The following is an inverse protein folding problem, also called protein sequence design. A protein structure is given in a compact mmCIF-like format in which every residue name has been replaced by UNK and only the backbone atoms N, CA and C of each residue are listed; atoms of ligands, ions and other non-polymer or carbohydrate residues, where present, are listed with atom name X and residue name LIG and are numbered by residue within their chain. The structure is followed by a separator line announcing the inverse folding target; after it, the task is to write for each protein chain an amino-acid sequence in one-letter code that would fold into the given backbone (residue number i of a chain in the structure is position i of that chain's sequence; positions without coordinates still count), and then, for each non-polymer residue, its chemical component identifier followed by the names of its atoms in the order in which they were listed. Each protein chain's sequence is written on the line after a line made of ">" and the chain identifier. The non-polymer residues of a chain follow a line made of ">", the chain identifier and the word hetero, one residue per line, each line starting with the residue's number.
data_IF_727134724790
#
_entry.id   IF_727134724790
#
_cell.length_a   1.000
_cell.length_b   1.000
_cell.length_c   1.000
_cell.angle_alpha   90.00
_cell.angle_beta   90.00
_cell.angle_gamma   90.00
#
_symmetry.space_group_name_H-M   'P 1'
#
loop_
_entity.id
_entity.type
_entity.pdbx_description
1 polymer ?
#
# COMPACT_ATOMS: atom_id res chain seq x y z
N UNK A 1 -15.09 13.39 -14.37
CA UNK A 1 -15.10 12.15 -14.07
C UNK A 1 -13.91 11.50 -12.96
N UNK A 2 -14.63 10.73 -11.74
CA UNK A 2 -13.76 10.75 -10.69
C UNK A 2 -12.77 10.09 -10.79
N UNK A 3 -11.27 11.17 -10.66
CA UNK A 3 -10.26 10.74 -10.56
C UNK A 3 -9.70 9.25 -8.72
N UNK A 4 -10.85 9.21 -8.49
CA UNK A 4 -10.47 8.65 -6.99
C UNK A 4 -10.73 7.75 -6.45
N UNK A 5 -9.41 6.83 -6.59
CA UNK A 5 -9.11 5.49 -6.20
C UNK A 5 -9.65 4.71 -4.94
N UNK A 6 -10.03 3.88 -5.13
CA UNK A 6 -11.03 2.86 -4.08
C UNK A 6 -10.15 1.58 -3.97
N UNK A 7 -10.15 1.17 -2.50
CA UNK A 7 -9.62 -0.03 -2.21
C UNK A 7 -10.26 -0.83 -0.91
N UNK A 8 -10.00 -1.95 -0.62
CA UNK A 8 -10.29 -2.45 0.58
C UNK A 8 -8.78 -2.40 1.44
N UNK A 9 -8.87 -2.05 2.40
CA UNK A 9 -7.73 -2.28 3.65
C UNK A 9 -8.06 -2.93 5.04
N UNK A 10 -7.19 -3.82 4.98
CA UNK A 10 -7.07 -4.54 6.28
C UNK A 10 -5.72 -5.33 7.19
N UNK A 11 -6.25 -5.34 8.25
CA UNK A 11 -4.98 -6.19 9.06
C UNK A 11 -5.56 -7.03 9.38
N UNK A 12 -4.24 -8.20 8.54
CA UNK A 12 -4.31 -9.75 8.69
C UNK A 12 -4.71 -10.54 9.87
N UNK A 13 -5.58 -11.21 9.65
CA UNK A 13 -5.48 -12.30 11.21
C UNK A 13 -4.00 -12.91 11.88
N UNK A 14 -4.03 -13.02 12.98
CA UNK A 14 -2.58 -13.28 13.80
C UNK A 14 -1.69 -11.90 14.44
N UNK A 15 -1.77 -10.54 13.84
CA UNK A 15 -1.84 -9.52 14.45
C UNK A 15 -1.20 -9.72 15.95
N UNK A 16 -0.02 -9.32 16.35
CA UNK A 16 0.49 -9.25 17.68
C UNK A 16 0.72 -8.21 18.02
N UNK A 17 1.45 -7.54 19.20
CA UNK A 17 1.52 -6.54 19.84
C UNK A 17 3.38 -6.18 19.26
N UNK A 18 3.58 -7.30 18.21
CA UNK A 18 4.64 -7.03 17.55
C UNK A 18 4.76 -7.18 15.73
N UNK A 19 4.21 -7.43 15.66
CA UNK A 19 4.04 -8.15 14.15
C UNK A 19 2.43 -7.71 13.05
N UNK A 20 2.56 -7.46 12.79
CA UNK A 20 1.38 -7.49 11.55
C UNK A 20 1.30 -7.23 10.36
N UNK A 21 0.32 -7.53 9.49
CA UNK A 21 0.85 -7.71 7.72
C UNK A 21 -1.00 -6.74 7.81
N UNK A 22 -0.55 -5.58 6.79
CA UNK A 22 -1.52 -4.39 6.45
C UNK A 22 -1.95 -5.51 5.10
N UNK A 23 -3.23 -5.64 4.31
CA UNK A 23 -3.30 -5.87 2.87
C UNK A 23 -4.26 -4.71 2.81
N UNK A 24 -3.60 -4.71 1.34
CA UNK A 24 -4.67 -3.93 0.82
C UNK A 24 -4.91 -4.34 -1.02
N UNK A 25 -6.32 -4.78 -0.86
CA UNK A 25 -6.69 -5.38 -2.58
C UNK A 25 -8.10 -4.62 -3.36
N UNK A 26 -8.23 -4.59 -4.26
CA UNK A 26 -9.50 -4.25 -4.92
C UNK A 26 -9.32 -2.78 -5.31
N UNK A 27 -8.02 -2.78 -5.88
CA UNK A 27 -7.79 -1.79 -6.38
C UNK A 27 -8.02 -1.02 -7.59
N UNK A 28 -9.22 -0.18 -7.67
CA UNK A 28 -9.75 0.46 -9.03
C UNK A 28 -10.52 2.18 -8.54
N UNK A 29 -10.71 2.55 -9.68
CA UNK A 29 -11.43 3.95 -9.91
C UNK A 29 -12.92 3.40 -8.92
N UNK A 30 -13.64 4.84 -8.30
CA UNK A 30 -14.70 4.75 -7.94
C UNK A 30 -15.86 4.16 -8.96
N UNK A 31 -15.56 4.47 -10.27
CA UNK A 31 -16.63 3.74 -10.83
C UNK A 31 -16.98 2.40 -11.12
N UNK A 32 -15.79 1.65 -10.94
CA UNK A 32 -15.01 0.36 -10.64
C UNK A 32 -14.65 -0.03 -11.88
N UNK A 33 -13.73 0.80 -13.28
CA UNK A 33 -13.05 1.14 -13.98
C UNK A 33 -11.71 0.58 -13.30
N UNK A 34 -10.75 -0.52 -14.19
CA UNK A 34 -9.31 -0.74 -13.75
C UNK A 34 -8.47 0.50 -13.92
N UNK A 35 -7.96 0.33 -12.92
CA UNK A 35 -6.08 1.75 -12.89
C UNK A 35 -5.52 1.49 -14.51
N UNK A 36 -4.68 1.77 -14.82
CA UNK A 36 -3.93 1.84 -15.66
C UNK A 36 -2.77 3.45 -15.08
N UNK A 37 -1.73 1.79 -14.72
CA UNK A 37 -0.40 2.87 -13.93
C UNK A 37 0.49 2.77 -15.27
N UNK A 38 1.19 4.19 -15.58
CA UNK A 38 2.33 4.10 -16.56
C UNK A 38 3.37 3.99 -16.33
N UNK A 39 3.77 4.89 -15.35
CA UNK A 39 4.91 4.21 -14.37
C UNK A 39 5.36 4.13 -13.08
N UNK A 40 4.20 4.34 -12.62
CA UNK A 40 4.34 4.86 -10.83
C UNK A 40 2.79 4.78 -10.44
N UNK A 41 2.77 3.89 -9.16
CA UNK A 41 1.50 3.73 -8.24
C UNK A 41 2.23 4.06 -6.83
N UNK A 42 1.94 5.28 -6.09
CA UNK A 42 2.46 5.62 -4.70
C UNK A 42 1.18 5.44 -3.88
N UNK A 43 1.85 5.26 -2.83
CA UNK A 43 0.76 4.86 -1.66
C UNK A 43 1.26 5.56 -0.76
N UNK A 44 0.52 6.73 0.19
CA UNK A 44 0.63 7.09 1.36
C UNK A 44 0.09 6.63 2.71
N UNK A 45 0.38 6.02 3.42
CA UNK A 45 0.03 5.42 4.55
C UNK A 45 0.69 5.71 5.84
N UNK A 46 0.34 5.50 7.36
CA UNK A 46 0.96 5.16 8.34
C UNK A 46 0.99 4.14 9.06
N UNK A 47 2.29 4.12 9.81
CA UNK A 47 2.38 2.67 10.29
C UNK A 47 3.58 3.16 12.09
N UNK A 48 3.40 2.09 12.87
CA UNK A 48 3.85 2.41 14.22
C UNK A 48 5.21 2.58 13.93
N UNK A 49 6.08 1.70 12.97
CA UNK A 49 7.45 1.85 12.93
C UNK A 49 7.61 2.05 11.38
N UNK A 50 9.14 2.18 11.11
CA UNK A 50 9.26 2.82 9.72
C UNK A 50 9.59 1.84 8.92
N UNK A 51 9.31 1.58 7.69
CA UNK A 51 8.97 0.53 6.54
C UNK A 51 10.33 0.84 5.64
N UNK A 52 10.44 -0.72 5.08
CA UNK A 52 11.53 -0.49 4.34
C UNK A 52 10.90 -1.76 3.27
N UNK A 53 10.51 -0.47 1.83
CA UNK A 53 10.71 -1.53 0.42
C UNK A 53 10.40 -2.28 0.02
N UNK A 54 12.09 -2.66 0.38
CA UNK A 54 12.50 -3.95 -0.44
C UNK A 54 11.94 -5.42 0.53
N UNK A 55 11.85 -5.11 1.75
CA UNK A 55 11.60 -6.15 2.88
C UNK A 55 10.13 -6.41 3.25
N UNK A 56 9.62 -5.05 3.17
CA UNK A 56 8.52 -4.86 3.78
C UNK A 56 7.40 -5.10 2.97
N UNK A 57 7.35 -4.46 1.97
CA UNK A 57 6.28 -4.43 0.77
C UNK A 57 5.92 -5.97 0.13
N UNK A 58 5.35 -7.22 0.23
CA UNK A 58 5.38 -7.74 -0.99
C UNK A 58 4.29 -7.56 -1.67
N UNK A 59 4.57 -7.65 -3.16
CA UNK A 59 3.57 -7.44 -4.07
C UNK A 59 3.09 -8.61 -4.80
N UNK A 60 1.56 -9.01 -4.90
CA UNK A 60 0.66 -9.59 -5.87
C UNK A 60 0.10 -9.43 -6.90
N UNK A 61 1.04 -9.71 -7.70
CA UNK A 61 0.39 -9.68 -9.34
C UNK A 61 0.51 -10.84 -9.99
N UNK A 62 -0.20 -10.16 -11.15
CA UNK A 62 -0.45 -11.81 -12.45
C UNK A 62 -1.06 -10.79 -13.35
N UNK A 63 -0.20 -11.14 -14.66
CA UNK A 63 1.16 -11.13 -15.24
C UNK A 63 2.45 -10.66 -13.65
N UNK A 64 2.88 -11.56 -13.32
CA UNK A 64 4.20 -11.34 -12.65
C UNK A 64 5.09 -10.21 -13.28
N UNK A 65 5.35 -9.23 -12.54
CA UNK A 65 6.61 -8.19 -13.15
C UNK A 65 6.95 -8.05 -11.71
N UNK A 66 8.47 -7.86 -12.33
CA UNK A 66 9.45 -7.38 -11.26
C UNK A 66 9.14 -5.67 -10.94
N UNK A 67 8.81 -5.58 -9.85
CA UNK A 67 8.45 -4.25 -9.23
C UNK A 67 9.28 -4.27 -7.96
N UNK A 68 10.45 -2.83 -7.77
CA UNK A 68 11.10 -2.49 -6.43
C UNK A 68 10.62 -1.67 -5.82
N UNK A 69 9.69 -1.44 -5.06
CA UNK A 69 9.25 -1.07 -4.15
C UNK A 69 10.04 0.13 -3.36
N UNK A 70 10.31 1.57 -3.59
CA UNK A 70 11.00 2.56 -2.26
C UNK A 70 9.81 3.23 -1.62
N UNK A 71 10.27 3.67 -0.41
CA UNK A 71 10.30 4.26 1.00
C UNK A 71 10.24 5.40 1.14
N UNK A 72 9.39 6.33 1.44
CA UNK A 72 10.66 7.55 2.40
C UNK A 72 9.61 7.30 4.03
N UNK A 73 10.52 7.40 4.97
CA UNK A 73 10.23 7.61 6.40
C UNK A 73 9.97 8.96 7.05
N UNK A 74 8.89 9.10 7.59
CA UNK A 74 8.72 10.55 7.95
C UNK A 74 8.17 9.84 9.87
N UNK A 75 9.37 10.35 10.63
CA UNK A 75 8.24 10.16 12.02
C UNK A 75 7.58 11.11 12.27
N UNK A 76 6.40 11.05 12.49
CA UNK A 76 5.54 12.26 12.71
C UNK A 76 5.31 12.46 14.44
N UNK A 77 5.37 11.44 15.07
CA UNK A 77 5.20 11.29 16.75
C UNK A 77 6.06 9.92 17.48
N UNK A 78 6.08 9.77 18.66
CA UNK A 78 6.84 8.73 19.15
C UNK A 78 6.31 7.17 18.91
N UNK A 79 5.28 7.38 18.47
CA UNK A 79 4.20 6.16 17.85
C UNK A 79 3.86 6.12 16.44
N UNK A 80 4.10 6.82 15.97
CA UNK A 80 3.67 6.94 14.29
C UNK A 80 4.74 7.31 13.00
N UNK A 81 4.86 6.70 12.20
CA UNK A 81 5.75 6.50 10.82
C UNK A 81 4.56 7.42 9.78
N UNK A 82 4.84 8.63 9.15
CA UNK A 82 4.36 8.79 7.91
C UNK A 82 4.96 8.12 6.93
N UNK A 83 4.30 7.11 5.67
CA UNK A 83 5.18 6.51 5.10
C UNK A 83 4.65 6.62 3.73
N UNK A 84 5.65 7.37 2.75
CA UNK A 84 5.37 7.57 1.04
C UNK A 84 6.51 6.36 0.75
N UNK A 85 5.23 5.64 0.11
CA UNK A 85 5.69 4.24 -0.69
C UNK A 85 6.07 5.11 -2.58
N UNK A 86 6.63 4.13 -2.94
CA UNK A 86 6.48 4.20 -5.07
C UNK A 86 6.67 2.99 -5.62
N UNK A 87 5.74 1.96 -6.04
CA UNK A 87 6.06 1.16 -7.02
C UNK A 87 6.21 1.69 -8.32
N UNK A 88 7.29 1.16 -8.60
CA UNK A 88 8.13 1.62 -10.36
C UNK A 88 7.58 0.33 -11.56
N UNK A 89 6.27 0.71 -12.23
CA UNK A 89 6.45 -0.36 -13.23
C UNK A 89 7.57 -0.20 -14.16
N UNK A 90 8.12 -1.39 -14.60
CA UNK A 90 8.78 -1.07 -15.61
C UNK A 90 8.37 -0.88 -17.30
N UNK A 91 6.83 -1.74 -17.40
CA UNK A 91 6.30 -1.36 -18.34
C UNK A 91 4.64 -0.79 -17.76
N UNK A 92 3.78 -0.29 -18.72
CA UNK A 92 2.53 0.29 -18.24
C UNK A 92 1.86 -1.00 -17.72
N UNK A 93 0.90 -1.04 -16.66
CA UNK A 93 0.15 -1.86 -15.57
C UNK A 93 -0.58 -1.74 -15.78
N UNK A 94 -1.86 -2.55 -15.86
CA UNK A 94 -3.29 -2.29 -15.70
C UNK A 94 -4.04 -3.15 -14.43
N UNK A 95 -4.11 -2.76 -13.47
CA UNK A 95 -4.43 -2.99 -12.21
C UNK A 95 -6.05 -4.31 -12.23
N UNK A 96 -5.83 -4.89 -11.75
CA UNK A 96 -6.52 -6.61 -12.33
C UNK A 96 -7.38 -6.68 -10.43
N UNK A 97 -7.85 -8.02 -10.60
CA UNK A 97 -8.56 -8.28 -9.33
C UNK A 97 -7.53 -9.19 -8.22
N UNK A 98 -6.37 -9.78 -9.15
CA UNK A 98 -4.90 -10.49 -8.13
C UNK A 98 -3.84 -9.57 -7.88
N UNK A 99 -4.18 -8.13 -8.16
CA UNK A 99 -3.37 -7.36 -7.78
C UNK A 99 -3.22 -7.03 -6.29
N UNK A 100 -2.42 -7.29 -5.65
CA UNK A 100 -2.40 -6.93 -3.72
C UNK A 100 -1.27 -6.19 -3.53
N UNK A 101 -1.28 -5.59 -2.18
CA UNK A 101 0.18 -5.30 -1.60
C UNK A 101 -0.06 -5.47 -0.32
N UNK A 102 0.66 -6.41 0.23
CA UNK A 102 0.89 -6.81 1.67
C UNK A 102 2.01 -6.23 2.31
N UNK A 103 1.91 -6.12 3.08
CA UNK A 103 3.00 -4.83 4.40
C UNK A 103 3.22 -5.17 5.47
N UNK A 104 4.22 -5.64 5.59
CA UNK A 104 4.72 -6.39 6.80
C UNK A 104 5.27 -5.30 7.88
N UNK A 105 4.68 -5.07 9.49
CA UNK A 105 4.64 -3.94 10.40
C UNK A 105 5.43 -4.68 11.26
N UNK A 106 6.68 -4.41 11.42
CA UNK A 106 7.17 -4.77 12.87
C UNK A 106 7.07 -3.90 13.89
N UNK A 107 5.77 -3.89 14.36
CA UNK A 107 5.15 -2.92 15.33
C UNK A 107 3.54 -3.57 15.57
N UNK A 108 3.22 -2.87 16.98
CA UNK A 108 1.97 -3.18 17.21
C UNK A 108 0.68 -2.73 16.80
N UNK A 109 0.30 -2.94 15.17
CA UNK A 109 -0.82 -2.81 14.73
C UNK A 109 -2.50 -2.68 15.91
N UNK A 110 -2.95 -3.82 16.94
CA UNK A 110 -3.60 -4.11 17.21
C UNK A 110 -4.19 -2.98 18.31
N UNK A 111 -3.80 -2.14 18.96
CA UNK A 111 -4.49 -1.62 19.02
C UNK A 111 -5.19 -0.03 18.24
N UNK A 112 -4.87 0.19 17.01
CA UNK A 112 -5.43 1.46 16.67
C UNK A 112 -5.34 0.83 15.22
N UNK A 113 -6.24 -0.36 14.89
CA UNK A 113 -6.54 -0.53 13.39
C UNK A 113 -6.79 0.52 12.25
N UNK A 114 -7.60 1.20 12.78
CA UNK A 114 -8.02 2.16 11.96
C UNK A 114 -7.54 3.37 11.77
N UNK A 115 -6.26 3.53 12.67
CA UNK A 115 -5.60 4.75 11.78
C UNK A 115 -4.78 4.39 11.11
N UNK A 116 -4.61 2.62 10.68
CA UNK A 116 -3.19 2.47 10.00
C UNK A 116 -4.19 2.06 8.41
N UNK A 117 -5.49 1.65 8.79
CA UNK A 117 -6.19 1.58 7.66
C UNK A 117 -6.56 2.74 6.77
N UNK A 118 -7.41 3.29 7.40
CA UNK A 118 -8.11 4.91 6.66
C UNK A 118 -7.41 5.90 6.70
N UNK A 119 -5.75 5.78 7.15
CA UNK A 119 -4.88 6.65 6.35
C UNK A 119 -4.25 6.50 5.19
N UNK A 120 -4.73 5.20 4.21
CA UNK A 120 -4.01 4.77 3.10
C UNK A 120 -4.98 5.72 2.10
N UNK A 121 -3.64 6.51 1.40
CA UNK A 121 -3.88 7.00 0.00
C UNK A 121 -3.40 6.92 -1.34
N UNK A 122 -3.82 6.27 -2.17
CA UNK A 122 -3.70 5.64 -3.31
C UNK A 122 -3.73 6.43 -4.70
N UNK A 123 -2.37 6.70 -5.24
CA UNK A 123 -2.62 7.79 -6.32
C UNK A 123 -1.44 6.82 -7.41
N UNK A 124 -2.07 7.64 -9.14
CA UNK A 124 -1.14 6.79 -9.82
C UNK A 124 -0.59 7.92 -10.58
N UNK A 125 0.25 7.83 -11.69
CA UNK A 125 1.02 9.07 -12.68
C UNK A 125 -0.13 9.46 -13.35
N UNK A 126 -0.16 10.46 -14.15
CA UNK A 126 -0.94 10.93 -14.74
C UNK A 126 -0.76 10.26 -16.22
N UNK A 127 -1.35 9.95 -17.09
CA UNK A 127 -1.06 9.91 -18.72
C UNK A 127 -0.57 10.98 -19.20
#
# INVERSE_FOLDING_TARGET
>A
MSDKITFKASVAPGATSYYGVLKISDIQHADGSPIKVQKTLNIAFKTPVAINGYQDLNLRLDPWVEITPTTINSQIDSSTFAVDAKLLFPEPYTINDRFGIDISINGDMTTDIKRYTESIVITQDSE
#
